data_IF_291073065896
#
_entry.id   IF_291073065896
#
_cell.length_a   1.000
_cell.length_b   1.000
_cell.length_c   1.000
_cell.angle_alpha   90.00
_cell.angle_beta   90.00
_cell.angle_gamma   90.00
#
_symmetry.space_group_name_H-M   'P 1'
#
loop_
_entity.id
_entity.type
_entity.pdbx_description
1 polymer ?
#
# COMPACT_ATOMS: atom_id res chain seq x y z
N UNK A 1 12.94 33.77 26.24
CA UNK A 1 12.38 33.81 24.33
C UNK A 1 13.87 33.33 24.18
N UNK A 2 13.59 32.02 23.52
CA UNK A 2 15.10 31.97 22.62
C UNK A 2 15.61 32.88 21.93
N UNK A 3 17.06 33.07 22.17
CA UNK A 3 17.43 33.86 20.74
C UNK A 3 17.64 33.71 19.46
N UNK A 4 17.59 34.50 18.91
CA UNK A 4 17.88 33.83 17.59
C UNK A 4 18.74 33.39 17.14
N UNK A 5 19.79 33.11 17.62
CA UNK A 5 20.90 32.36 17.55
C UNK A 5 20.77 30.97 17.97
N UNK A 6 19.72 30.97 18.69
CA UNK A 6 19.76 29.68 19.45
C UNK A 6 18.41 28.63 18.14
N UNK A 7 17.62 29.34 18.28
CA UNK A 7 17.01 28.57 17.02
C UNK A 7 17.31 28.39 15.92
N UNK A 8 18.58 28.89 14.96
CA UNK A 8 19.57 28.67 14.14
C UNK A 8 19.90 27.67 14.48
N UNK A 9 20.75 27.62 15.66
CA UNK A 9 21.53 26.04 15.87
C UNK A 9 20.19 24.88 16.01
N UNK A 10 19.57 24.94 16.51
CA UNK A 10 18.35 24.28 16.92
C UNK A 10 18.03 23.68 15.05
N UNK A 11 17.50 24.64 14.51
CA UNK A 11 17.28 24.58 13.08
C UNK A 11 17.90 23.53 12.51
N UNK A 12 19.30 24.00 12.77
CA UNK A 12 20.69 23.32 11.84
C UNK A 12 21.06 21.73 12.54
N UNK A 13 20.96 21.42 13.67
CA UNK A 13 20.71 19.98 14.18
C UNK A 13 19.83 19.16 13.39
N UNK A 14 18.71 19.63 13.53
CA UNK A 14 17.61 18.66 12.96
C UNK A 14 17.77 18.84 11.56
N UNK A 15 17.67 19.64 10.81
CA UNK A 15 18.74 19.62 9.42
C UNK A 15 19.60 18.97 9.15
N UNK A 16 20.49 18.64 10.10
CA UNK A 16 21.60 17.77 10.22
C UNK A 16 21.21 16.26 10.40
N UNK A 17 20.39 16.01 11.12
CA UNK A 17 19.70 14.85 11.33
C UNK A 17 18.90 13.99 10.45
N UNK A 18 17.66 14.78 9.81
CA UNK A 18 17.48 14.81 8.70
C UNK A 18 17.69 14.12 7.47
N UNK A 19 18.81 14.89 7.17
CA UNK A 19 19.92 14.90 6.12
C UNK A 19 20.64 13.14 6.08
N UNK A 20 21.15 13.06 7.55
CA UNK A 20 21.92 11.58 8.18
C UNK A 20 20.85 10.38 8.11
N UNK A 21 19.99 10.66 8.19
CA UNK A 21 18.54 9.68 8.47
C UNK A 21 18.30 9.61 6.49
N UNK A 22 18.21 10.49 6.10
CA UNK A 22 17.98 10.32 4.45
C UNK A 22 19.18 9.47 3.70
N UNK A 23 20.37 9.85 4.01
CA UNK A 23 21.80 9.17 3.86
C UNK A 23 21.64 7.37 4.03
N UNK A 24 21.35 7.42 5.37
CA UNK A 24 21.36 5.99 6.09
C UNK A 24 20.12 5.21 5.37
N UNK A 25 18.65 5.43 5.29
CA UNK A 25 17.79 5.05 4.01
C UNK A 25 18.22 4.70 2.99
N UNK A 26 18.73 5.60 2.14
CA UNK A 26 19.10 5.43 1.21
C UNK A 26 20.21 4.34 1.08
N UNK A 27 21.11 3.92 1.61
CA UNK A 27 22.37 2.93 2.14
C UNK A 27 21.65 1.71 2.81
N UNK A 28 20.83 1.67 3.45
CA UNK A 28 20.63 0.26 3.73
C UNK A 28 18.83 -0.07 2.82
N UNK A 29 18.47 0.92 1.83
CA UNK A 29 17.63 0.40 0.65
C UNK A 29 18.59 -0.26 -0.37
N UNK A 30 19.94 0.20 -0.73
CA UNK A 30 20.69 -0.21 -1.74
C UNK A 30 21.30 -1.88 -0.97
N UNK A 31 21.56 -1.79 0.06
CA UNK A 31 21.82 -3.18 0.98
C UNK A 31 21.03 -4.23 0.91
N UNK A 32 19.70 -3.60 1.25
CA UNK A 32 18.21 -4.53 1.27
C UNK A 32 17.53 -5.07 0.00
N UNK A 33 18.24 -4.31 -1.11
CA UNK A 33 17.66 -4.37 -2.52
C UNK A 33 19.08 -5.51 -3.00
N UNK A 34 19.91 -5.64 -2.80
CA UNK A 34 21.26 -6.54 -3.00
C UNK A 34 20.94 -7.65 -2.23
N UNK A 35 20.81 -7.53 -1.12
CA UNK A 35 20.59 -9.08 -0.15
C UNK A 35 19.04 -9.63 -0.75
N UNK A 36 18.26 -8.91 -1.41
CA UNK A 36 16.96 -8.91 -1.41
C UNK A 36 17.00 -10.03 -3.17
N UNK A 37 18.25 -9.59 -3.94
CA UNK A 37 19.19 -9.92 -5.09
C UNK A 37 19.28 -11.30 -5.05
N UNK A 38 20.06 -11.36 -4.24
CA UNK A 38 20.85 -12.79 -3.56
C UNK A 38 19.72 -13.56 -2.94
N UNK A 39 19.14 -13.60 -2.23
CA UNK A 39 17.87 -14.38 -1.55
C UNK A 39 16.78 -14.55 -2.74
N UNK A 40 17.12 -13.97 -3.72
CA UNK A 40 15.72 -14.41 -5.02
C UNK A 40 16.66 -15.75 -6.03
N UNK A 41 17.89 -14.97 -5.80
CA UNK A 41 18.89 -16.13 -6.38
C UNK A 41 19.12 -17.52 -6.23
N UNK A 42 18.47 -17.58 -4.94
CA UNK A 42 18.48 -18.85 -4.07
C UNK A 42 17.40 -19.46 -4.16
N UNK A 43 16.14 -18.75 -4.34
CA UNK A 43 15.00 -19.23 -4.10
C UNK A 43 14.26 -20.04 -5.18
N UNK A 44 13.77 -21.24 -4.69
CA UNK A 44 12.35 -21.51 -5.74
C UNK A 44 11.32 -21.29 -5.61
N UNK A 45 10.72 -21.07 -7.44
CA UNK A 45 9.59 -20.62 -7.34
C UNK A 45 8.11 -21.68 -6.47
N UNK A 46 7.58 -20.93 -5.51
CA UNK A 46 7.02 -21.13 -4.54
C UNK A 46 7.29 -21.39 -3.10
N UNK A 47 9.00 -21.26 -2.84
CA UNK A 47 9.28 -21.31 -1.40
C UNK A 47 8.89 -20.10 -1.03
N UNK A 48 8.90 -20.66 0.30
CA UNK A 48 9.00 -19.75 1.69
C UNK A 48 9.90 -20.08 2.56
N UNK A 49 10.98 -18.92 2.78
CA UNK A 49 11.61 -18.78 3.95
C UNK A 49 11.34 -17.76 5.30
N UNK A 50 11.57 -18.68 6.30
CA UNK A 50 11.37 -17.70 7.75
C UNK A 50 12.35 -17.50 8.72
N UNK A 51 12.82 -15.91 8.59
CA UNK A 51 13.72 -15.41 9.56
C UNK A 51 13.45 -15.52 10.95
N UNK A 52 14.74 -15.87 11.64
CA UNK A 52 14.33 -15.72 12.94
C UNK A 52 15.73 -16.15 13.60
N UNK A 53 15.36 -15.40 14.99
CA UNK A 53 16.98 -15.74 15.87
C UNK A 53 16.20 -16.61 16.94
N UNK A 54 17.54 -16.66 17.88
CA UNK A 54 17.41 -18.03 18.74
C UNK A 54 15.88 -18.24 19.19
N UNK A 55 15.37 -17.34 19.60
CA UNK A 55 14.29 -16.96 20.79
C UNK A 55 13.12 -16.91 20.03
N UNK A 56 13.21 -16.08 18.52
CA UNK A 56 12.00 -15.44 18.20
C UNK A 56 12.08 -15.14 16.71
N UNK A 57 10.75 -15.24 15.76
CA UNK A 57 10.64 -14.93 14.31
C UNK A 57 10.80 -13.77 13.67
N UNK A 58 11.24 -13.09 13.02
CA UNK A 58 11.31 -11.75 12.60
C UNK A 58 10.44 -11.56 11.38
N UNK A 59 10.21 -12.91 10.57
CA UNK A 59 9.47 -12.51 9.32
C UNK A 59 9.79 -13.91 8.23
N UNK A 60 8.69 -13.27 7.11
CA UNK A 60 8.89 -14.39 5.69
C UNK A 60 9.71 -13.56 4.76
N UNK A 61 10.23 -14.30 4.05
CA UNK A 61 10.07 -14.17 2.80
C UNK A 61 9.44 -15.13 1.55
N UNK A 62 9.00 -15.42 0.85
CA UNK A 62 7.93 -15.97 -0.20
C UNK A 62 8.30 -15.81 -1.52
N UNK A 63 9.50 -16.98 -2.70
CA UNK A 63 9.23 -16.29 -3.93
C UNK A 63 8.03 -17.66 -4.56
N UNK A 64 6.95 -16.37 -5.76
CA UNK A 64 6.01 -16.83 -6.36
C UNK A 64 6.08 -15.93 -7.65
N UNK A 65 5.22 -16.98 -8.65
CA UNK A 65 4.73 -16.32 -9.90
C UNK A 65 3.84 -15.06 -10.17
N UNK A 66 4.49 -14.46 -10.66
CA UNK A 66 2.52 -13.26 -10.93
C UNK A 66 1.82 -14.13 -11.84
N UNK A 67 0.99 -13.20 -11.54
CA UNK A 67 -0.55 -13.97 -12.27
C UNK A 67 -0.24 -13.75 -13.66
N UNK A 68 -0.38 -14.15 -14.75
CA UNK A 68 -0.92 -14.03 -16.14
C UNK A 68 -1.74 -12.69 -16.34
N UNK A 69 -1.22 -11.63 -17.08
CA UNK A 69 -1.96 -10.07 -17.37
C UNK A 69 -1.59 -9.99 -18.39
N UNK A 70 -3.01 -9.92 -19.63
CA UNK A 70 -3.74 -9.74 -20.33
C UNK A 70 -3.90 -8.41 -20.65
N UNK A 71 -3.74 -7.72 -22.00
CA UNK A 71 -3.35 -6.31 -21.90
C UNK A 71 -4.66 -5.90 -23.66
N UNK A 72 -4.86 -5.11 -23.57
CA UNK A 72 -5.61 -4.58 -25.09
C UNK A 72 -4.71 -3.68 -25.75
N UNK A 73 -3.89 -4.63 -27.24
CA UNK A 73 -2.87 -3.39 -27.88
C UNK A 73 -3.93 -2.94 -29.09
N UNK A 74 -4.34 -3.69 -29.48
CA UNK A 74 -5.77 -2.82 -30.40
C UNK A 74 -7.04 -2.89 -29.81
N UNK A 75 -7.72 -1.56 -29.97
CA UNK A 75 -9.12 -1.83 -29.34
C UNK A 75 -10.56 -1.92 -30.28
N UNK A 76 -9.70 -1.44 -31.83
CA UNK A 76 -10.51 -1.42 -32.98
C UNK A 76 -10.52 -2.93 -33.21
N UNK A 77 -9.48 -3.21 -33.54
CA UNK A 77 -9.53 -4.99 -33.80
C UNK A 77 -10.37 -6.16 -33.18
N UNK A 78 -10.38 -5.85 -31.48
CA UNK A 78 -10.86 -6.49 -30.77
C UNK A 78 -12.58 -6.11 -30.59
N UNK A 79 -12.81 -5.07 -30.97
CA UNK A 79 -13.73 -4.30 -31.17
C UNK A 79 -14.63 -5.21 -32.35
N UNK A 80 -14.05 -5.27 -33.43
CA UNK A 80 -14.62 -5.97 -34.79
C UNK A 80 -14.57 -7.50 -34.49
N UNK A 81 -13.64 -7.79 -33.91
CA UNK A 81 -13.49 -9.46 -33.45
C UNK A 81 -14.67 -10.00 -32.65
N UNK A 82 -14.92 -9.02 -31.92
CA UNK A 82 -16.27 -9.54 -31.03
C UNK A 82 -17.44 -9.23 -31.75
N UNK A 83 -17.73 -8.22 -32.16
CA UNK A 83 -18.65 -7.45 -33.57
C UNK A 83 -18.85 -8.97 -34.41
N UNK A 84 -18.19 -9.56 -35.08
CA UNK A 84 -18.30 -10.71 -35.56
C UNK A 84 -18.81 -12.32 -34.82
N UNK A 85 -17.49 -12.23 -33.63
CA UNK A 85 -17.85 -13.54 -33.07
C UNK A 85 -19.15 -13.49 -32.09
N UNK A 86 -19.54 -12.47 -31.39
CA UNK A 86 -20.24 -11.90 -30.26
C UNK A 86 -21.13 -11.08 -30.80
N UNK A 87 -21.38 -10.54 -31.73
CA UNK A 87 -22.39 -8.88 -32.35
C UNK A 87 -22.82 -8.84 -30.78
N UNK A 88 -23.74 -9.37 -30.19
CA UNK A 88 -24.62 -9.29 -28.84
C UNK A 88 -23.98 -8.47 -27.74
N UNK A 89 -22.38 -8.46 -27.51
CA UNK A 89 -21.52 -8.33 -26.30
C UNK A 89 -20.95 -7.08 -26.67
N UNK A 90 -21.39 -6.47 -27.79
CA UNK A 90 -21.24 -4.86 -27.36
C UNK A 90 -21.76 -4.20 -27.64
N UNK A 91 -21.89 -3.29 -26.33
CA UNK A 91 -22.66 -2.66 -25.68
C UNK A 91 -22.15 -1.57 -25.62
N UNK A 92 -23.53 -0.25 -25.64
CA UNK A 92 -23.55 1.13 -25.81
C UNK A 92 -22.36 1.33 -24.75
N UNK A 93 -21.69 2.77 -24.58
CA UNK A 93 -21.45 3.40 -23.20
C UNK A 93 -21.85 4.99 -23.13
N UNK A 94 -22.68 5.08 -21.62
CA UNK A 94 -23.03 6.62 -21.72
C UNK A 94 -22.22 7.07 -21.60
N UNK A 95 -22.01 8.29 -21.99
CA UNK A 95 -21.30 9.65 -22.66
C UNK A 95 -21.51 10.61 -21.29
N UNK A 96 -22.72 10.85 -21.26
CA UNK A 96 -23.10 11.45 -19.89
C UNK A 96 -24.48 10.90 -19.23
N UNK A 97 -23.52 10.41 -17.73
CA UNK A 97 -24.33 9.67 -17.05
C UNK A 97 -26.02 10.25 -16.31
N UNK A 98 -25.35 11.61 -15.80
CA UNK A 98 -26.44 12.46 -15.21
C UNK A 98 -27.38 12.22 -15.92
N UNK A 99 -27.36 12.66 -17.26
CA UNK A 99 -28.73 13.16 -18.17
C UNK A 99 -29.45 11.64 -18.13
N UNK A 100 -28.61 10.97 -18.49
CA UNK A 100 -29.53 9.15 -19.04
C UNK A 100 -30.06 8.91 -18.10
N UNK A 101 -29.74 9.17 -16.66
CA UNK A 101 -29.96 8.79 -15.45
C UNK A 101 -31.27 9.36 -15.33
N UNK A 102 -31.36 10.73 -15.40
CA UNK A 102 -32.56 11.83 -15.30
C UNK A 102 -33.62 11.37 -16.64
N UNK A 103 -33.33 11.16 -17.63
CA UNK A 103 -34.67 10.94 -18.19
C UNK A 103 -34.87 9.34 -18.44
N UNK A 104 -33.80 8.24 -18.17
CA UNK A 104 -34.49 6.99 -17.47
C UNK A 104 -35.15 6.84 -16.56
N UNK A 105 -35.04 7.47 -15.61
CA UNK A 105 -35.74 7.77 -14.77
C UNK A 105 -37.44 8.26 -14.28
N UNK A 106 -37.52 8.83 -15.42
CA UNK A 106 -38.82 9.87 -15.74
C UNK A 106 -39.10 9.19 -17.04
N UNK A 107 -38.34 7.89 -18.20
CA UNK A 107 -39.02 7.75 -19.05
C UNK A 107 -39.48 6.11 -19.16
N UNK A 108 -38.58 5.45 -18.49
CA UNK A 108 -38.33 3.99 -18.04
C UNK A 108 -37.92 3.63 -17.08
N UNK A 109 -38.97 4.26 -15.64
CA UNK A 109 -38.16 3.72 -14.54
C UNK A 109 -38.21 2.34 -13.99
N UNK A 110 -38.67 1.42 -15.13
CA UNK A 110 -38.55 -0.40 -14.46
C UNK A 110 -36.99 -0.54 -15.44
N UNK A 111 -36.32 0.57 -15.97
CA UNK A 111 -34.40 0.14 -16.03
C UNK A 111 -33.30 0.92 -15.56
N UNK A 112 -34.55 1.34 -14.47
CA UNK A 112 -33.19 2.17 -12.96
C UNK A 112 -33.70 1.54 -11.74
N UNK A 113 -32.51 1.54 -10.91
CA UNK A 113 -33.01 0.51 -9.56
C UNK A 113 -31.56 1.40 -8.51
N UNK A 114 -32.23 2.10 -7.53
CA UNK A 114 -31.33 2.59 -6.16
C UNK A 114 -29.95 1.61 -6.78
N UNK A 115 -28.72 2.49 -6.62
CA UNK A 115 -27.80 1.36 -6.68
C UNK A 115 -26.26 2.95 -5.92
N UNK A 116 -25.67 2.17 -4.85
CA UNK A 116 -25.10 2.74 -4.30
C UNK A 116 -23.58 3.02 -5.33
N UNK A 117 -22.91 4.19 -5.14
CA UNK A 117 -21.73 4.54 -5.92
C UNK A 117 -20.41 3.57 -5.43
N UNK A 118 -19.80 3.58 -6.02
CA UNK A 118 -18.42 2.60 -5.97
C UNK A 118 -17.71 3.23 -4.74
N UNK A 119 -17.50 4.51 -4.81
CA UNK A 119 -16.81 5.14 -3.32
C UNK A 119 -17.86 5.24 -2.09
N UNK A 120 -18.89 5.35 -2.18
CA UNK A 120 -20.07 5.05 -1.16
C UNK A 120 -19.74 3.39 -0.45
N UNK A 121 -19.95 2.37 -2.01
CA UNK A 121 -20.05 0.98 -1.12
C UNK A 121 -18.65 0.83 -0.60
N UNK A 122 -17.13 1.36 -1.13
CA UNK A 122 -16.13 1.43 -0.73
C UNK A 122 -16.13 1.84 1.18
N UNK A 123 -16.99 3.07 1.18
CA UNK A 123 -17.29 3.31 2.29
C UNK A 123 -17.60 2.41 3.39
N UNK A 124 -18.41 1.52 2.95
CA UNK A 124 -19.74 0.95 3.70
C UNK A 124 -18.51 -0.47 4.06
N UNK A 125 -18.36 -0.74 2.74
CA UNK A 125 -17.27 -2.20 2.93
C UNK A 125 -15.93 -1.94 4.21
N UNK A 126 -15.00 -0.92 4.16
CA UNK A 126 -14.33 -0.41 4.84
C UNK A 126 -14.65 -0.27 6.73
N UNK A 127 -16.19 0.23 6.73
CA UNK A 127 -16.69 0.12 7.81
C UNK A 127 -16.81 -1.56 9.00
N UNK A 128 -17.44 -2.10 7.12
CA UNK A 128 -17.28 -3.50 7.83
C UNK A 128 -15.91 -4.14 8.04
N UNK A 129 -15.29 -4.16 7.05
CA UNK A 129 -13.70 -4.74 7.22
C UNK A 129 -13.43 -4.23 9.09
N UNK A 130 -13.43 -3.02 9.36
CA UNK A 130 -13.22 -2.87 11.16
C UNK A 130 -14.46 -3.00 12.11
N UNK A 131 -15.47 -4.07 11.45
CA UNK A 131 -16.52 -4.45 12.41
C UNK A 131 -17.93 -4.15 12.82
N UNK A 132 -17.94 -3.29 11.83
CA UNK A 132 -19.27 -2.67 11.53
C UNK A 132 -20.00 -3.63 11.47
N UNK A 133 -21.63 -4.23 11.61
CA UNK A 133 -22.48 -4.98 11.15
C UNK A 133 -23.44 -4.05 10.10
N UNK A 134 -22.58 -4.26 9.43
CA UNK A 134 -23.73 -3.53 7.83
C UNK A 134 -23.97 -4.64 7.02
N UNK A 135 -25.48 -4.14 6.96
CA UNK A 135 -26.40 -5.64 6.33
C UNK A 135 -25.88 -5.83 5.29
N UNK A 136 -26.17 -6.92 4.90
CA UNK A 136 -25.46 -7.42 3.40
C UNK A 136 -24.27 -7.39 2.74
N UNK A 137 -23.54 -7.01 4.02
CA UNK A 137 -21.54 -7.13 3.81
C UNK A 137 -21.18 -8.56 4.46
N UNK A 138 -20.54 -9.42 3.58
CA UNK A 138 -19.66 -10.49 4.76
C UNK A 138 -18.17 -10.20 4.40
N UNK A 139 -17.16 -10.68 4.92
CA UNK A 139 -15.97 -10.06 4.84
C UNK A 139 -15.20 -11.56 4.77
N UNK A 140 -14.31 -12.17 3.83
CA UNK A 140 -13.40 -13.13 3.94
C UNK A 140 -12.37 -12.74 3.50
N UNK A 141 -11.08 -13.69 3.27
CA UNK A 141 -9.60 -13.44 2.76
C UNK A 141 -8.94 -14.39 2.22
N UNK A 142 -8.24 -14.03 0.95
CA UNK A 142 -7.53 -14.39 -0.16
C UNK A 142 -6.37 -15.01 -0.45
N UNK A 143 -5.73 -15.36 -1.52
CA UNK A 143 -4.24 -16.40 -2.02
C UNK A 143 -3.31 -15.84 -1.92
N UNK A 144 -1.89 -16.48 -1.53
CA UNK A 144 -0.74 -15.82 -1.47
C UNK A 144 0.33 -14.92 -2.50
N UNK A 145 1.18 -13.87 -1.94
CA UNK A 145 2.39 -13.02 -2.19
C UNK A 145 3.89 -13.31 -1.60
N UNK A 146 4.67 -13.22 -2.03
CA UNK A 146 5.80 -12.36 -1.68
C UNK A 146 5.87 -11.62 -0.71
N UNK A 147 5.66 -11.83 0.62
CA UNK A 147 5.57 -10.88 1.61
C UNK A 147 6.05 -10.67 2.66
N UNK A 148 7.74 -9.58 2.47
CA UNK A 148 8.29 -9.69 3.48
C UNK A 148 7.38 -8.71 4.78
N UNK A 149 7.10 -10.01 5.56
CA UNK A 149 5.92 -9.45 6.60
C UNK A 149 6.95 -9.24 7.72
N UNK A 150 7.49 -8.16 8.03
CA UNK A 150 8.15 -8.04 9.66
C UNK A 150 7.50 -8.55 10.71
N UNK A 151 7.88 -9.40 11.32
CA UNK A 151 7.06 -10.27 13.13
C UNK A 151 6.76 -8.48 13.68
N UNK A 152 5.94 -8.76 14.80
CA UNK A 152 5.86 -7.22 15.90
C UNK A 152 7.05 -7.45 16.81
N UNK A 153 7.95 -8.61 16.86
CA UNK A 153 9.40 -8.70 17.25
C UNK A 153 10.51 -8.16 16.37
N UNK A 154 10.24 -8.30 14.43
CA UNK A 154 11.26 -7.69 13.79
C UNK A 154 11.13 -6.53 13.74
N UNK A 155 9.68 -5.53 14.05
CA UNK A 155 9.68 -4.03 14.32
C UNK A 155 10.07 -3.74 15.55
N UNK A 156 10.32 -4.39 16.81
CA UNK A 156 10.98 -4.08 17.97
C UNK A 156 12.32 -3.94 18.02
N UNK A 157 13.09 -5.00 17.10
CA UNK A 157 14.14 -5.21 17.29
C UNK A 157 14.88 -3.72 16.27
N UNK A 158 14.24 -3.82 15.06
CA UNK A 158 14.41 -2.20 13.91
C UNK A 158 14.20 -1.24 15.23
N UNK A 159 13.54 -1.08 15.91
CA UNK A 159 13.23 0.12 16.85
C UNK A 159 14.34 0.52 17.40
N UNK A 160 14.62 -0.77 18.53
CA UNK A 160 15.87 -0.92 19.19
C UNK A 160 17.62 -0.45 18.13
N UNK A 161 17.64 -0.91 17.16
CA UNK A 161 18.61 -0.88 16.37
C UNK A 161 18.58 0.57 16.11
N UNK A 162 17.87 1.22 15.64
CA UNK A 162 17.26 2.81 15.71
C UNK A 162 17.37 3.87 16.90
N UNK A 163 16.97 3.04 17.34
CA UNK A 163 17.08 3.76 19.21
C UNK A 163 18.59 4.14 19.65
N UNK A 164 19.22 3.05 19.26
CA UNK A 164 20.49 2.81 19.92
C UNK A 164 21.73 3.52 18.91
N UNK A 165 21.39 3.99 17.55
CA UNK A 165 22.11 5.08 17.17
C UNK A 165 21.42 6.24 17.48
N UNK A 166 22.17 6.87 17.97
CA UNK A 166 22.53 8.13 18.81
C UNK A 166 22.29 9.30 17.57
N UNK A 167 23.29 9.19 16.84
CA UNK A 167 23.20 10.31 15.26
C UNK A 167 21.80 10.26 14.82
N UNK A 168 21.19 9.66 14.78
CA UNK A 168 19.91 9.19 14.13
C UNK A 168 18.54 9.38 14.97
N UNK A 169 18.88 9.67 16.18
CA UNK A 169 17.62 9.76 17.21
C UNK A 169 17.97 10.52 18.34
N UNK A 170 18.86 11.42 18.57
CA UNK A 170 19.54 12.78 19.72
C UNK A 170 18.46 13.53 19.47
N UNK A 171 17.28 13.60 20.69
CA UNK A 171 16.50 14.96 20.64
C UNK A 171 17.25 15.62 20.96
N UNK A 172 16.61 17.03 20.43
CA UNK A 172 17.63 18.32 21.08
C UNK A 172 17.27 18.35 22.42
N UNK A 173 18.00 18.20 23.66
CA UNK A 173 17.89 18.25 25.50
C UNK A 173 17.33 19.51 24.86
N UNK A 174 15.76 19.95 25.34
CA UNK A 174 15.43 21.31 25.94
C UNK A 174 16.01 21.02 27.35
N UNK A 175 17.26 21.59 27.68
CA UNK A 175 17.34 22.32 29.13
C UNK A 175 16.18 23.13 29.39
N UNK A 176 15.46 22.56 29.83
CA UNK A 176 14.30 23.70 30.51
C UNK A 176 14.96 23.37 32.08
N UNK A 177 15.87 24.43 32.09
CA UNK A 177 16.16 25.29 33.39
C UNK A 177 15.12 26.35 33.99
N UNK A 178 14.68 26.72 35.02
CA UNK A 178 13.80 27.09 36.37
C UNK A 178 13.86 26.31 37.11
N UNK A 179 15.15 27.26 37.81
CA UNK A 179 15.37 27.13 39.73
C UNK A 179 14.61 28.84 39.73
#
# INVERSE_FOLDING_TARGET
>A
MSTMKELLAQRNARARRVVLQSAVLKELKARHDEDRAELQADMERGEKITARTDDQSLGTVSYSDPKPKARVTDRAALLGHVAEDAPGRIGLRITDMPRALALLEADYPELVEPALSSQDEAHYLRAAEKGESIPGVEVATGAPVMSVRPSQAGKDAATELVAGNRALTAQAELEAGDE
#
